data_IF_587358709932
#
_entry.id   IF_587358709932
#
_cell.length_a   1.000
_cell.length_b   1.000
_cell.length_c   1.000
_cell.angle_alpha   90.00
_cell.angle_beta   90.00
_cell.angle_gamma   90.00
#
_symmetry.space_group_name_H-M   'P 1'
#
loop_
_entity.id
_entity.type
_entity.pdbx_description
1 polymer ?
#
# COMPACT_ATOMS: atom_id res chain seq x y z
N UNK A 1 -6.51 -12.88 -14.77
CA UNK A 1 -7.19 -11.08 -14.18
C UNK A 1 -8.29 -11.00 -14.44
N UNK A 2 -9.10 -10.52 -13.90
CA UNK A 2 -10.51 -9.36 -14.46
C UNK A 2 -9.97 -8.25 -15.17
N UNK A 3 -10.45 -8.18 -16.51
CA UNK A 3 -10.18 -6.80 -16.85
C UNK A 3 -9.73 -5.68 -15.92
N UNK A 4 -8.91 -5.52 -15.54
CA UNK A 4 -9.00 -4.06 -14.73
C UNK A 4 -8.17 -2.87 -14.86
N UNK A 5 -8.35 -1.68 -14.47
CA UNK A 5 -7.59 -0.83 -14.69
C UNK A 5 -6.55 -0.82 -13.41
N UNK A 6 -5.64 -0.79 -14.13
CA UNK A 6 -3.86 -1.94 -12.89
C UNK A 6 -3.10 -2.04 -13.26
N UNK A 7 -2.06 -2.08 -13.47
CA UNK A 7 -0.92 -2.04 -13.90
C UNK A 7 -0.77 -3.82 -14.40
N UNK A 8 -1.06 -3.09 -15.98
CA UNK A 8 -0.93 -4.87 -17.01
C UNK A 8 0.04 -5.79 -16.61
N UNK A 9 1.24 -5.46 -16.15
CA UNK A 9 2.38 -6.60 -16.39
C UNK A 9 2.21 -7.59 -15.13
N UNK A 10 1.09 -7.27 -14.29
CA UNK A 10 0.77 -8.22 -13.13
C UNK A 10 0.37 -9.55 -13.15
N UNK A 11 0.66 -10.18 -13.77
CA UNK A 11 0.38 -11.77 -13.96
C UNK A 11 0.46 -12.26 -11.87
N UNK A 12 -1.01 -11.33 -11.35
CA UNK A 12 -0.42 -11.65 -9.92
C UNK A 12 -0.83 -12.96 -8.99
N UNK A 13 -1.69 -13.89 -9.99
CA UNK A 13 -2.40 -14.84 -8.78
C UNK A 13 -1.89 -15.75 -9.18
N UNK A 14 -0.45 -15.92 -9.47
CA UNK A 14 0.37 -17.22 -9.34
C UNK A 14 0.68 -17.25 -7.77
N UNK A 15 0.64 -18.20 -7.32
CA UNK A 15 1.22 -18.81 -5.67
C UNK A 15 2.70 -19.12 -5.46
N UNK A 16 3.23 -19.01 -6.41
CA UNK A 16 5.05 -18.97 -7.14
C UNK A 16 5.54 -17.96 -6.97
N UNK A 17 6.71 -18.24 -6.67
CA UNK A 17 7.77 -17.15 -6.41
C UNK A 17 8.32 -16.48 -7.67
N UNK A 18 8.36 -15.25 -8.11
CA UNK A 18 8.93 -14.55 -9.16
C UNK A 18 10.27 -14.54 -9.28
N UNK A 19 11.17 -14.94 -10.12
CA UNK A 19 12.16 -14.99 -10.67
C UNK A 19 12.46 -13.96 -10.86
N UNK A 20 13.21 -12.72 -10.22
CA UNK A 20 13.47 -11.19 -11.16
C UNK A 20 14.85 -11.32 -11.28
N UNK A 21 15.84 -11.68 -11.22
CA UNK A 21 17.19 -11.89 -11.33
C UNK A 21 17.68 -13.38 -11.11
N UNK A 22 18.79 -13.59 -11.65
CA UNK A 22 19.43 -15.15 -11.21
C UNK A 22 19.07 -15.60 -10.39
N UNK A 23 18.73 -16.16 -9.39
CA UNK A 23 18.58 -16.66 -8.10
C UNK A 23 18.04 -15.72 -7.11
N UNK A 24 17.32 -14.82 -7.94
CA UNK A 24 16.93 -13.38 -6.62
C UNK A 24 15.05 -14.21 -7.00
N UNK A 25 14.49 -14.61 -5.80
CA UNK A 25 12.91 -14.35 -6.20
C UNK A 25 12.55 -13.36 -5.25
N UNK A 26 11.30 -12.91 -5.36
CA UNK A 26 10.05 -12.68 -4.98
C UNK A 26 9.22 -13.24 -4.21
N UNK A 27 8.56 -12.84 -2.91
CA UNK A 27 7.84 -13.82 -2.10
C UNK A 27 6.68 -14.04 -3.37
N UNK A 28 5.71 -14.95 -3.06
CA UNK A 28 4.74 -15.31 -3.66
C UNK A 28 4.10 -13.93 -3.70
N UNK A 29 3.12 -14.02 -5.00
CA UNK A 29 2.15 -12.70 -5.07
C UNK A 29 1.19 -12.98 -4.04
N UNK A 30 0.72 -11.98 -3.67
CA UNK A 30 -0.14 -11.91 -2.15
C UNK A 30 -0.78 -10.79 -2.31
N UNK A 31 -2.37 -10.69 -1.65
CA UNK A 31 -2.25 -9.45 -0.49
C UNK A 31 -2.29 -9.56 0.72
N UNK A 32 -1.71 -8.20 1.45
CA UNK A 32 -1.32 -9.13 2.88
C UNK A 32 -1.79 -7.73 3.62
N UNK A 33 -1.82 -7.69 5.04
CA UNK A 33 -1.91 -6.98 5.63
C UNK A 33 -2.85 -5.76 5.51
N UNK A 34 -4.05 -5.58 5.44
CA UNK A 34 -5.26 -5.05 5.05
C UNK A 34 -4.99 -3.60 6.46
N UNK A 35 -5.34 -2.65 5.45
CA UNK A 35 -5.71 -1.24 6.34
C UNK A 35 -7.18 -0.83 5.86
N UNK A 36 -8.06 -0.93 6.75
CA UNK A 36 -9.51 -0.56 6.48
C UNK A 36 -9.65 0.71 6.49
N UNK A 37 -9.95 1.65 5.42
CA UNK A 37 -10.74 2.59 5.86
C UNK A 37 -11.83 3.62 5.59
N UNK A 38 -12.45 4.03 6.20
CA UNK A 38 -13.46 4.93 5.54
C UNK A 38 -13.27 6.67 5.25
N UNK A 39 -14.01 6.25 3.75
CA UNK A 39 -13.60 7.90 3.30
C UNK A 39 -14.31 9.12 3.54
N UNK A 40 -14.05 9.74 4.35
CA UNK A 40 -14.40 11.21 5.24
C UNK A 40 -15.07 12.26 4.12
N UNK A 41 -14.42 12.67 3.15
CA UNK A 41 -14.36 13.82 2.15
C UNK A 41 -15.61 13.49 1.22
N UNK A 42 -16.54 14.56 1.65
CA UNK A 42 -18.07 14.40 1.03
C UNK A 42 -17.83 14.54 -0.58
N UNK A 43 -16.73 15.22 -0.92
CA UNK A 43 -16.36 15.82 -2.48
C UNK A 43 -16.22 13.97 -3.14
N UNK A 44 -15.18 13.24 -2.48
CA UNK A 44 -14.68 11.87 -3.22
C UNK A 44 -15.73 10.91 -3.57
N UNK A 45 -15.14 10.40 -5.00
CA UNK A 45 -16.11 9.66 -5.59
C UNK A 45 -16.26 8.63 -5.01
N UNK A 46 -15.49 8.03 -4.08
CA UNK A 46 -16.06 6.89 -2.79
C UNK A 46 -16.67 7.54 -1.63
N UNK A 47 -16.67 8.48 -1.51
CA UNK A 47 -17.79 9.01 -0.52
C UNK A 47 -18.89 7.90 -0.26
N UNK A 48 -19.21 7.71 0.96
CA UNK A 48 -20.72 6.91 0.93
C UNK A 48 -21.10 7.85 2.19
N UNK A 49 -22.83 8.26 1.75
CA UNK A 49 -23.21 9.36 2.75
C UNK A 49 -23.66 8.42 3.97
N UNK A 50 -24.28 7.27 3.56
CA UNK A 50 -24.71 6.12 4.50
C UNK A 50 -24.21 5.72 5.88
N UNK A 51 -22.35 5.91 5.05
CA UNK A 51 -21.40 5.19 6.02
C UNK A 51 -20.93 4.07 5.88
N UNK A 52 -21.69 3.43 5.31
CA UNK A 52 -21.36 1.53 4.70
C UNK A 52 -20.41 1.05 4.06
N UNK A 53 -19.62 1.89 3.86
CA UNK A 53 -18.46 1.49 2.76
C UNK A 53 -17.02 1.46 3.27
N UNK A 54 -16.16 1.02 3.02
CA UNK A 54 -15.19 1.10 3.41
C UNK A 54 -14.07 0.39 2.47
N UNK A 55 -13.25 1.04 2.31
CA UNK A 55 -11.60 0.30 1.52
C UNK A 55 -10.76 -0.08 2.19
N UNK A 56 -9.89 -1.77 1.78
CA UNK A 56 -9.32 -2.15 1.94
C UNK A 56 -7.89 -1.62 1.30
N UNK A 57 -6.90 -1.70 2.00
CA UNK A 57 -5.98 -1.31 1.08
C UNK A 57 -4.62 -2.73 1.94
N UNK A 58 -4.11 -3.30 0.76
CA UNK A 58 -3.52 -3.97 0.77
C UNK A 58 -1.78 -4.25 0.58
N UNK A 59 -1.05 -4.42 1.51
CA UNK A 59 -0.14 -4.81 0.61
C UNK A 59 0.08 -5.89 -0.51
N UNK A 60 0.89 -5.47 -1.58
CA UNK A 60 0.93 -6.45 -2.66
C UNK A 60 2.18 -6.78 -3.36
N UNK A 61 2.37 -7.91 -2.96
CA UNK A 61 3.47 -8.69 -3.73
C UNK A 61 3.64 -8.55 -5.22
N UNK A 62 3.97 -7.78 -5.44
CA UNK A 62 4.10 -7.20 -7.39
C UNK A 62 5.41 -7.55 -7.80
N UNK A 63 6.38 -7.91 -7.50
CA UNK A 63 7.28 -7.60 -7.88
C UNK A 63 8.30 -5.99 -8.17
N UNK A 64 7.42 -5.61 -7.80
CA UNK A 64 8.19 -3.62 -7.99
C UNK A 64 7.54 -3.13 -6.84
N UNK A 65 7.58 -1.94 -7.10
CA UNK A 65 7.44 -0.75 -5.43
C UNK A 65 6.26 0.27 -5.90
N UNK A 66 5.63 0.58 -4.68
CA UNK A 66 5.04 1.87 -4.91
C UNK A 66 3.80 1.59 -5.16
N UNK A 67 3.03 0.05 -5.26
CA UNK A 67 1.41 -0.30 -5.46
C UNK A 67 0.90 -1.09 -4.28
N UNK A 68 -0.45 -0.23 -4.25
CA UNK A 68 -1.29 -1.11 -2.94
C UNK A 68 -2.48 -2.01 -3.65
N UNK A 69 -2.70 -2.69 -3.57
CA UNK A 69 -4.42 -3.42 -3.53
C UNK A 69 -5.31 -2.47 -3.12
N UNK A 70 -6.34 -2.49 -4.05
CA UNK A 70 -7.20 -1.75 -2.83
C UNK A 70 -8.70 -2.78 -3.53
N UNK A 71 -9.31 -3.32 -2.36
CA UNK A 71 -10.86 -3.72 -1.93
C UNK A 71 -11.63 -2.72 -1.49
N UNK A 72 -13.12 -2.95 -1.88
CA UNK A 72 -14.23 -2.20 -1.25
C UNK A 72 -14.99 -3.15 -0.30
N UNK A 73 -15.37 -2.77 0.58
CA UNK A 73 -16.35 -3.44 1.63
C UNK A 73 -17.37 -3.06 1.75
N UNK A 74 -18.48 -3.23 1.98
CA UNK A 74 -20.03 -2.72 2.30
C UNK A 74 -20.84 -3.48 2.76
N UNK A 75 -21.30 -2.91 3.52
CA UNK A 75 -22.15 -3.42 4.32
C UNK A 75 -23.42 -3.45 3.85
N UNK A 76 -24.01 -4.57 3.24
CA UNK A 76 -25.39 -5.15 2.82
C UNK A 76 -26.75 -4.87 3.75
N UNK A 77 -27.84 -4.90 3.34
CA UNK A 77 -29.19 -4.68 4.24
C UNK A 77 -29.44 -5.95 5.10
N UNK A 78 -28.78 -6.86 5.06
CA UNK A 78 -28.94 -7.28 6.12
C UNK A 78 -27.72 -7.50 7.51
N UNK A 79 -26.68 -6.14 7.38
CA UNK A 79 -25.94 -5.62 8.62
C UNK A 79 -24.57 -6.75 8.02
N UNK A 80 -24.58 -7.76 6.65
CA UNK A 80 -23.76 -8.65 6.48
C UNK A 80 -22.44 -7.29 5.87
N UNK A 81 -20.71 -7.67 6.19
CA UNK A 81 -20.14 -6.96 5.33
C UNK A 81 -19.94 -8.05 4.17
N UNK A 82 -20.13 -6.99 2.65
CA UNK A 82 -19.02 -7.68 1.57
C UNK A 82 -18.02 -7.17 0.92
N UNK A 83 -17.17 -8.17 0.52
CA UNK A 83 -15.61 -7.60 0.12
C UNK A 83 -15.83 -7.96 -1.57
N UNK A 84 -15.94 -6.85 -2.33
CA UNK A 84 -15.66 -7.22 -3.63
C UNK A 84 -14.36 -5.75 -4.02
N UNK A 85 -14.84 -6.04 -5.40
CA UNK A 85 -13.52 -5.23 -6.14
C UNK A 85 -13.91 -3.53 -5.95
N UNK A 86 -13.40 -2.52 -6.37
CA UNK A 86 -13.61 -1.37 -6.52
C UNK A 86 -13.82 -1.24 -8.08
N UNK A 87 -14.98 -0.20 -8.35
CA UNK A 87 -15.01 0.02 -9.90
C UNK A 87 -14.95 1.20 -9.91
N UNK A 88 -14.06 1.60 -11.51
CA UNK A 88 -14.02 3.52 -11.67
C UNK A 88 -15.70 3.72 -12.07
N UNK A 89 -15.88 5.27 -12.44
CA UNK A 89 -16.81 5.50 -13.16
C UNK A 89 -17.51 5.13 -14.42
N UNK A 90 -16.78 4.55 -15.07
CA UNK A 90 -16.91 3.31 -16.17
C UNK A 90 -16.80 2.46 -16.44
N UNK A 91 -17.17 1.65 -15.00
CA UNK A 91 -17.08 -0.02 -14.66
C UNK A 91 -16.24 -0.27 -14.91
N UNK A 92 -14.89 -0.31 -14.57
CA UNK A 92 -13.88 -0.88 -14.58
C UNK A 92 -13.39 -1.35 -13.01
N UNK A 93 -13.00 -2.47 -13.42
CA UNK A 93 -12.10 -2.86 -12.00
C UNK A 93 -10.98 -2.03 -11.82
N UNK A 94 -10.65 -1.35 -10.65
CA UNK A 94 -9.87 -0.89 -10.16
C UNK A 94 -9.11 -1.97 -9.05
N UNK A 95 -8.13 -2.39 -9.31
CA UNK A 95 -7.54 -3.05 -8.42
C UNK A 95 -6.27 -2.87 -7.92
N UNK A 96 -5.26 -2.05 -8.63
CA UNK A 96 -4.07 -1.69 -7.85
C UNK A 96 -4.04 -0.39 -8.10
N UNK A 97 -3.23 0.78 -6.95
CA UNK A 97 -3.24 2.19 -7.01
C UNK A 97 -2.18 2.20 -6.77
N UNK A 98 -1.31 3.29 -7.18
CA UNK A 98 -0.27 3.81 -6.88
C UNK A 98 -0.06 4.27 -5.48
N UNK A 99 0.94 3.53 -4.39
CA UNK A 99 0.49 3.72 -3.08
C UNK A 99 2.29 3.34 -2.64
N UNK A 100 2.73 5.13 -2.07
CA UNK A 100 4.16 4.90 -1.35
C UNK A 100 4.33 3.62 -0.55
N UNK A 101 5.41 3.17 -0.92
CA UNK A 101 5.86 1.93 0.39
C UNK A 101 4.55 0.32 0.19
N UNK A 102 3.78 0.82 -0.54
CA UNK A 102 2.69 -0.36 -0.68
C UNK A 102 3.18 -2.16 -1.07
N UNK A 103 4.45 -2.10 -1.29
CA UNK A 103 5.03 -3.37 -1.26
C UNK A 103 6.12 -3.68 0.24
N UNK A 104 5.51 -3.16 0.86
CA UNK A 104 5.59 -3.10 2.28
C UNK A 104 4.60 -3.48 3.47
N UNK A 105 4.36 -3.58 4.45
CA UNK A 105 3.70 -3.39 5.56
C UNK A 105 3.70 -1.73 5.45
N UNK A 106 1.92 -1.25 5.77
CA UNK A 106 2.52 0.16 5.89
C UNK A 106 1.36 0.17 6.84
N UNK A 107 0.89 1.41 7.72
CA UNK A 107 -0.24 1.80 8.52
C UNK A 107 -0.95 3.24 7.81
N UNK A 108 -2.50 2.79 7.75
CA UNK A 108 -3.03 4.06 7.94
C UNK A 108 -4.24 4.74 9.02
N UNK A 109 -4.19 6.11 9.28
CA UNK A 109 -5.00 6.07 10.12
C UNK A 109 -5.54 7.61 9.70
N UNK A 110 -6.55 8.16 10.04
CA UNK A 110 -7.31 9.52 9.84
C UNK A 110 -7.41 10.24 10.67
N UNK A 111 -6.79 11.31 11.12
CA UNK A 111 -7.15 12.68 12.02
C UNK A 111 -8.04 13.45 11.76
N UNK A 112 -8.95 13.51 12.47
CA UNK A 112 -10.45 14.27 13.04
C UNK A 112 -9.96 15.68 13.04
N UNK A 113 -9.06 15.94 13.47
CA UNK A 113 -8.51 17.75 13.90
C UNK A 113 -7.82 17.93 12.34
N UNK A 114 -7.06 17.72 11.94
CA UNK A 114 -6.38 18.06 10.64
C UNK A 114 -6.97 17.60 9.41
N UNK A 115 -8.07 16.49 9.63
CA UNK A 115 -9.01 16.35 8.50
C UNK A 115 -8.15 15.49 7.57
N UNK A 116 -7.07 14.87 7.81
CA UNK A 116 -6.16 13.93 6.77
C UNK A 116 -5.76 12.06 7.60
N UNK A 117 -5.49 11.61 6.28
CA UNK A 117 -5.16 10.19 6.65
C UNK A 117 -3.71 10.27 6.74
N UNK A 118 -2.94 9.71 7.71
CA UNK A 118 -1.57 10.06 7.92
C UNK A 118 -1.22 8.38 7.94
N UNK A 119 -0.18 8.16 7.12
CA UNK A 119 -0.06 7.08 6.47
C UNK A 119 1.84 6.69 6.78
N UNK A 120 2.14 5.77 7.32
CA UNK A 120 3.69 5.32 8.13
C UNK A 120 3.57 4.01 6.97
N UNK A 121 4.98 4.21 6.21
CA UNK A 121 5.29 3.77 5.35
C UNK A 121 6.95 3.08 4.95
N UNK A 122 7.21 1.89 4.76
CA UNK A 122 8.99 1.84 3.96
C UNK A 122 9.16 2.66 2.40
N UNK A 123 10.13 3.45 2.79
CA UNK A 123 10.61 3.85 1.48
C UNK A 123 11.64 3.48 0.61
N UNK A 124 11.81 2.84 -0.47
CA UNK A 124 12.70 2.22 -1.38
C UNK A 124 13.80 3.41 -2.00
N UNK A 125 15.02 3.18 -2.14
CA UNK A 125 15.84 4.00 -3.25
C UNK A 125 15.97 3.13 -4.08
N UNK A 126 16.36 1.76 -4.78
CA UNK A 126 17.07 1.68 -5.33
C UNK A 126 15.74 1.27 -6.28
N UNK A 127 14.67 1.41 -6.36
CA UNK A 127 13.85 1.35 -7.49
C UNK A 127 13.57 1.59 -8.59
N UNK A 128 15.17 2.66 -9.14
CA UNK A 128 15.59 2.57 -10.33
C UNK A 128 16.77 1.72 -10.56
N UNK A 129 17.58 1.12 -9.74
CA UNK A 129 18.29 0.01 -10.16
C UNK A 129 17.52 -1.06 -10.47
N UNK A 130 18.62 -1.64 -11.71
CA UNK A 130 18.55 -3.55 -12.24
C UNK A 130 18.70 -4.19 -10.89
N UNK A 131 17.85 -5.04 -10.67
CA UNK A 131 18.14 -5.82 -9.85
C UNK A 131 19.79 -6.66 -9.72
N UNK A 132 19.47 -7.31 -10.74
CA UNK A 132 21.03 -7.97 -11.15
C UNK A 132 22.29 -6.54 -10.68
N UNK A 133 22.08 -5.39 -10.65
CA UNK A 133 23.09 -4.60 -10.06
C UNK A 133 23.17 -4.33 -8.87
N UNK A 134 22.11 -5.38 -7.90
CA UNK A 134 22.72 -5.12 -6.51
C UNK A 134 23.58 -6.20 -5.82
N UNK A 135 23.98 -5.78 -4.66
CA UNK A 135 25.25 -7.09 -4.07
C UNK A 135 24.89 -8.22 -3.58
N UNK A 136 24.86 -9.16 -4.01
CA UNK A 136 24.26 -10.12 -3.49
C UNK A 136 23.72 -10.75 -2.62
N UNK A 137 25.21 -9.87 -1.52
CA UNK A 137 25.61 -10.29 -0.04
C UNK A 137 24.42 -9.32 0.33
N UNK A 138 23.56 -8.48 -0.07
CA UNK A 138 22.90 -7.57 0.49
C UNK A 138 21.70 -8.62 1.31
N UNK A 139 21.13 -7.95 2.20
CA UNK A 139 20.07 -8.86 2.61
C UNK A 139 18.61 -8.41 2.55
N UNK A 140 18.70 -7.08 1.20
CA UNK A 140 17.76 -6.91 0.37
C UNK A 140 17.86 -6.69 -0.90
N UNK A 141 18.24 -7.67 -1.40
CA UNK A 141 19.08 -8.01 -2.67
C UNK A 141 17.89 -7.50 -3.85
N UNK A 142 16.81 -7.36 -3.28
CA UNK A 142 15.54 -6.78 -4.35
C UNK A 142 15.40 -5.35 -3.59
N UNK A 143 14.91 -4.52 -4.67
CA UNK A 143 14.57 -2.80 -4.11
C UNK A 143 13.38 -3.12 -3.51
N UNK A 144 12.27 -4.05 -3.88
CA UNK A 144 10.98 -4.11 -2.70
C UNK A 144 11.49 -4.77 -1.76
N UNK A 145 12.25 -4.80 -0.97
CA UNK A 145 12.72 -5.32 -0.02
C UNK A 145 13.27 -4.54 1.31
N UNK A 146 13.59 -3.19 1.18
CA UNK A 146 14.55 -2.33 1.33
C UNK A 146 13.52 -1.75 2.94
N UNK A 147 14.18 -1.77 3.86
CA UNK A 147 13.06 -1.52 5.08
C UNK A 147 14.01 -1.20 6.54
N UNK A 148 15.04 0.13 5.98
CA UNK A 148 15.82 0.83 6.84
C UNK A 148 14.87 2.24 6.40
N UNK A 149 14.25 2.60 5.86
CA UNK A 149 13.91 3.80 5.98
C UNK A 149 12.23 4.06 5.89
N UNK A 150 11.58 4.61 7.20
CA UNK A 150 10.24 4.71 7.58
C UNK A 150 10.15 6.36 7.25
N UNK A 151 9.15 6.28 6.28
CA UNK A 151 8.92 7.84 6.07
C UNK A 151 7.21 8.22 6.62
N UNK A 152 6.91 9.37 6.62
CA UNK A 152 5.46 9.67 7.04
C UNK A 152 4.61 10.14 6.09
N UNK A 153 3.32 9.91 5.64
CA UNK A 153 2.99 10.75 4.46
C UNK A 153 1.42 11.13 5.09
N UNK A 154 0.94 12.01 4.21
CA UNK A 154 -0.64 12.82 4.65
C UNK A 154 -1.02 12.45 3.02
N UNK A 155 -2.71 12.64 3.05
CA UNK A 155 -3.41 12.66 2.30
C UNK A 155 -4.78 13.35 2.49
N UNK A 156 -5.62 13.84 1.61
CA UNK A 156 -6.77 13.46 2.18
C UNK A 156 -8.16 12.76 1.24
N UNK A 157 -7.56 11.83 0.63
CA UNK A 157 -8.31 11.27 -0.08
C UNK A 157 -7.72 9.68 -0.13
N UNK A 158 -6.68 8.99 0.46
CA UNK A 158 -6.13 7.93 0.28
C UNK A 158 -5.57 7.24 -1.13
N UNK A 159 -5.26 8.43 -1.50
CA UNK A 159 -5.15 7.95 -3.19
C UNK A 159 -3.90 9.27 -3.66
N UNK A 160 -3.74 10.50 -3.18
CA UNK A 160 -2.39 11.07 -3.47
C UNK A 160 -2.22 11.50 -2.48
N UNK A 161 -0.68 11.38 -2.14
CA UNK A 161 -0.11 10.60 -0.71
C UNK A 161 1.10 11.98 -0.90
N UNK A 162 1.20 12.90 -0.34
CA UNK A 162 2.26 13.64 0.17
C UNK A 162 3.38 13.06 1.09
N UNK A 163 4.75 13.57 1.11
CA UNK A 163 5.40 13.60 1.94
C UNK A 163 5.15 14.48 3.24
N UNK A 164 5.37 13.84 4.43
CA UNK A 164 5.61 14.95 5.61
C UNK A 164 6.94 14.76 6.06
N UNK A 165 7.45 13.77 5.84
CA UNK A 165 9.31 13.13 6.33
C UNK A 165 9.68 12.28 6.73
N UNK A 166 10.59 12.32 6.91
CA UNK A 166 10.85 10.58 7.49
C UNK A 166 11.04 10.71 8.75
N UNK A 167 10.60 9.46 9.39
CA UNK A 167 10.53 9.04 10.72
C UNK A 167 11.65 8.69 11.50
N UNK A 168 12.11 7.39 10.71
CA UNK A 168 13.44 7.13 11.07
C UNK A 168 14.72 6.46 9.46
N UNK A 169 15.39 7.07 9.85
CA UNK A 169 16.13 7.04 8.62
C UNK A 169 17.92 5.70 9.41
N UNK A 170 18.09 4.14 8.44
CA UNK A 170 19.13 3.84 9.41
C UNK A 170 20.58 4.02 8.08
N UNK A 171 21.62 3.90 8.10
CA UNK A 171 22.25 3.75 7.12
C UNK A 171 22.88 2.23 6.85
N UNK A 172 22.57 1.65 7.93
CA UNK A 172 23.09 0.29 7.66
C UNK A 172 21.53 -0.78 7.69
N UNK A 173 21.49 -1.58 6.14
CA UNK A 173 20.23 -1.67 5.13
C UNK A 173 20.18 -3.22 6.36
N UNK A 174 20.45 -3.68 7.18
CA UNK A 174 20.62 -4.88 8.64
C UNK A 174 19.45 -4.47 9.17
N UNK A 175 19.22 -3.24 9.47
CA UNK A 175 18.01 -2.70 10.41
C UNK A 175 17.19 -2.68 9.73
N UNK A 176 15.85 -3.02 9.99
CA UNK A 176 14.59 -2.91 9.75
C UNK A 176 13.82 -2.05 10.76
N UNK A 177 13.01 -1.21 10.21
CA UNK A 177 12.56 -0.05 9.92
C UNK A 177 10.95 -0.17 9.77
N UNK A 178 9.84 -1.15 10.30
CA UNK A 178 9.04 -1.97 8.70
C UNK A 178 7.78 -2.41 9.72
N UNK A 179 6.47 -2.55 9.92
CA UNK A 179 5.84 -2.80 10.53
C UNK A 179 5.36 -1.59 11.49
N UNK A 180 4.93 -0.16 10.47
CA UNK A 180 4.68 0.68 11.58
C UNK A 180 2.99 0.35 12.42
N UNK A 181 3.08 1.24 13.14
CA UNK A 181 1.59 1.94 14.29
C UNK A 181 1.78 2.96 14.36
N UNK A 182 0.13 3.80 13.94
CA UNK A 182 0.66 4.92 14.28
C UNK A 182 -0.47 5.57 15.71
N UNK A 183 -0.86 6.01 16.07
CA UNK A 183 -1.45 6.74 17.33
C UNK A 183 -1.81 7.92 17.39
N UNK A 184 -2.76 9.11 17.53
CA UNK A 184 -2.88 10.45 17.33
C UNK A 184 -3.14 10.16 19.19
N UNK A 185 -2.63 11.38 19.68
CA UNK A 185 -2.91 11.75 20.81
C UNK A 185 -3.37 13.07 21.17
N UNK A 186 -4.72 14.08 20.80
CA UNK A 186 -4.60 15.47 20.50
C UNK A 186 -4.25 15.89 19.33
N UNK A 187 -3.45 16.59 19.81
CA UNK A 187 -2.65 17.04 18.81
C UNK A 187 -1.14 16.83 18.29
N UNK A 188 -0.82 15.39 19.35
CA UNK A 188 0.33 14.50 18.56
C UNK A 188 0.12 13.66 18.08
N UNK A 189 1.27 13.05 16.63
CA UNK A 189 0.96 11.81 16.62
C UNK A 189 2.37 10.84 16.97
#
# INVERSE_FOLDING_TARGET
>A
FPEGVGIPFYESLTNKPLELAPGRFNAPTGWLEAQVVQIKDKHHIWYDPEGKTFHMFLRAHTGGIGYACLLKVREDKNGQMVTGFQETPSGQTLLFLPFPGGHLKFFIVYDEISRLYWMASNQSFDSMRTISSLPETSRYGLPNNERHRLQLLFSKNCVDWCMAGMIACQGNELYSRNYPSLCIVGEDM
#
